data_IF_625390185704
#
_entry.id   IF_625390185704
#
_cell.length_a   1.000
_cell.length_b   1.000
_cell.length_c   1.000
_cell.angle_alpha   90.00
_cell.angle_beta   90.00
_cell.angle_gamma   90.00
#
_symmetry.space_group_name_H-M   'P 1'
#
loop_
_entity.id
_entity.type
_entity.pdbx_description
1 polymer ?
#
# COMPACT_ATOMS: atom_id res chain seq x y z
N UNK A 1 -0.50 -39.56 12.79
CA UNK A 1 -0.02 -38.54 13.67
C UNK A 1 0.47 -37.16 12.68
N UNK A 2 -0.64 -36.37 12.75
CA UNK A 2 -0.08 -34.79 11.85
C UNK A 2 0.05 -34.50 13.13
N UNK A 3 1.71 -33.84 12.44
CA UNK A 3 2.68 -32.76 13.73
C UNK A 3 1.90 -31.41 13.10
N UNK A 4 1.33 -30.84 14.19
CA UNK A 4 1.20 -29.71 13.50
C UNK A 4 1.70 -28.80 14.53
N UNK A 5 3.11 -28.33 14.06
CA UNK A 5 4.02 -26.96 14.93
C UNK A 5 3.51 -25.35 14.27
N UNK A 6 3.25 -25.34 15.78
CA UNK A 6 2.44 -23.69 15.83
C UNK A 6 3.56 -23.14 16.14
N UNK A 7 4.55 -22.22 15.59
CA UNK A 7 5.30 -21.14 15.64
C UNK A 7 4.20 -20.00 16.51
N UNK A 8 4.52 -19.79 17.78
CA UNK A 8 4.12 -18.17 18.12
C UNK A 8 5.19 -17.27 17.65
N UNK A 9 4.65 -16.58 16.39
CA UNK A 9 5.97 -15.18 16.60
C UNK A 9 5.53 -14.16 17.32
N UNK A 10 5.86 -13.77 18.55
CA UNK A 10 6.07 -12.66 19.09
C UNK A 10 6.78 -11.66 18.29
N UNK A 11 5.71 -10.89 17.19
CA UNK A 11 6.52 -9.64 16.35
C UNK A 11 5.85 -8.90 17.24
N UNK A 12 6.70 -8.24 19.32
CA UNK A 12 6.40 -7.56 19.82
C UNK A 12 7.02 -6.26 19.57
N UNK A 13 6.90 -5.38 18.48
CA UNK A 13 7.27 -4.08 18.27
C UNK A 13 7.29 -3.18 19.32
N UNK A 14 8.34 -3.20 20.33
CA UNK A 14 7.82 -2.74 21.34
C UNK A 14 8.23 -1.12 20.91
N UNK A 15 7.72 -0.38 20.70
CA UNK A 15 7.96 1.12 20.59
C UNK A 15 8.20 1.88 21.93
N UNK A 16 9.48 2.28 21.74
CA UNK A 16 10.05 3.11 22.93
C UNK A 16 8.73 4.07 23.92
N UNK A 17 8.84 4.53 24.95
CA UNK A 17 8.10 4.86 25.95
C UNK A 17 7.51 5.98 25.24
N UNK A 18 6.52 6.44 25.24
CA UNK A 18 6.27 7.96 24.91
C UNK A 18 6.12 7.75 23.25
N UNK A 19 6.55 6.69 21.95
CA UNK A 19 6.24 6.82 20.78
C UNK A 19 4.90 6.63 20.60
N UNK A 20 4.29 7.48 19.72
CA UNK A 20 3.26 6.77 18.93
C UNK A 20 3.08 6.52 17.58
N UNK A 21 2.75 6.12 16.57
CA UNK A 21 2.55 6.27 15.60
C UNK A 21 1.66 6.36 15.19
N UNK A 22 0.55 8.08 14.75
CA UNK A 22 -0.63 8.25 14.47
C UNK A 22 -1.18 7.72 13.00
N UNK A 23 -0.07 7.62 12.12
CA UNK A 23 -1.48 6.52 11.06
C UNK A 23 -0.59 5.77 10.27
N UNK A 24 -0.66 5.11 9.44
CA UNK A 24 0.05 4.46 8.61
C UNK A 24 -0.39 4.28 6.66
N UNK A 25 0.35 4.86 6.22
CA UNK A 25 0.36 5.19 5.32
C UNK A 25 0.63 4.04 3.46
N UNK A 26 -0.25 3.14 2.97
CA UNK A 26 0.49 2.39 2.42
C UNK A 26 0.36 2.31 0.78
N UNK A 27 1.69 1.62 0.29
CA UNK A 27 1.44 2.18 -1.58
C UNK A 27 2.11 0.65 -1.45
N UNK A 28 1.88 0.02 -2.94
CA UNK A 28 2.31 -1.12 -3.58
C UNK A 28 0.69 -2.00 -4.04
N UNK A 29 1.17 -3.01 -4.05
CA UNK A 29 0.60 -4.36 -5.17
C UNK A 29 -0.54 -5.09 -4.16
N UNK A 30 -1.38 -5.65 -4.87
CA UNK A 30 -2.08 -6.68 -4.33
C UNK A 30 -2.31 -7.24 -2.93
N UNK A 31 -1.16 -6.93 -2.50
CA UNK A 31 -0.80 -7.85 -1.42
C UNK A 31 -1.21 -6.70 0.02
N UNK A 32 -1.56 -5.60 -0.16
CA UNK A 32 -1.97 -4.69 0.64
C UNK A 32 -2.91 -3.61 -0.45
N UNK A 33 -3.61 -4.33 -1.09
CA UNK A 33 -4.61 -3.39 -2.09
C UNK A 33 -5.77 -3.99 -1.15
N UNK A 34 -6.79 -2.76 -0.28
CA UNK A 34 -8.02 -3.37 0.17
C UNK A 34 -9.33 -2.58 -0.30
N UNK A 35 -9.19 -1.89 -1.77
CA UNK A 35 -9.93 -1.84 -2.71
C UNK A 35 -9.83 -1.21 -3.83
N UNK A 36 -8.99 -0.17 -3.88
CA UNK A 36 -8.53 0.69 -5.11
C UNK A 36 -8.95 0.19 -6.30
N UNK A 37 -8.88 -1.02 -6.87
CA UNK A 37 -8.73 -1.64 -7.79
C UNK A 37 -10.97 -1.95 -8.46
N UNK A 38 -11.39 -1.46 -7.43
CA UNK A 38 -12.83 -2.03 -7.47
C UNK A 38 -13.29 -1.05 -8.36
N UNK A 39 -13.55 0.17 -8.43
CA UNK A 39 -13.90 0.42 -9.28
C UNK A 39 -12.92 1.41 -11.07
N UNK A 40 -11.92 0.51 -11.26
CA UNK A 40 -11.02 0.43 -12.29
C UNK A 40 -11.54 -0.59 -13.20
N UNK A 41 -11.46 -0.43 -14.61
CA UNK A 41 -11.67 -0.81 -16.19
C UNK A 41 -10.73 -2.04 -16.02
N UNK A 42 -10.50 -3.04 -15.06
CA UNK A 42 -9.05 -4.18 -15.08
C UNK A 42 -10.34 -5.44 -14.48
N UNK A 43 -9.39 -6.40 -14.55
CA UNK A 43 -9.77 -8.01 -14.27
C UNK A 43 -9.45 -8.16 -12.96
N UNK A 44 -8.03 -7.00 -12.29
CA UNK A 44 -7.65 -7.87 -11.12
C UNK A 44 -8.61 -6.88 -10.20
N UNK A 45 -9.78 -7.50 -9.61
CA UNK A 45 -10.27 -7.10 -8.37
C UNK A 45 -10.58 -8.25 -7.62
N UNK A 46 -10.64 -7.91 -6.50
CA UNK A 46 -11.76 -9.26 -5.67
C UNK A 46 -12.29 -8.67 -4.47
N UNK A 47 -13.30 -7.85 -5.08
CA UNK A 47 -15.04 -7.34 -4.77
C UNK A 47 -15.77 -8.28 -4.94
N UNK A 48 -15.43 -9.46 -4.78
CA UNK A 48 -16.32 -10.52 -5.28
C UNK A 48 -16.29 -11.78 -4.38
N UNK A 49 -17.20 -12.79 -4.06
CA UNK A 49 -16.92 -14.04 -3.35
C UNK A 49 -15.81 -15.06 -4.16
N UNK A 50 -15.15 -15.73 -3.25
CA UNK A 50 -15.08 -15.86 -2.43
C UNK A 50 -14.33 -15.31 -1.35
N UNK A 51 -13.44 -13.98 -2.30
CA UNK A 51 -12.86 -13.05 -1.03
C UNK A 51 -13.71 -12.59 0.17
N UNK A 52 -12.78 -12.11 1.11
CA UNK A 52 -13.16 -11.73 2.25
C UNK A 52 -14.00 -12.14 3.04
N UNK A 53 -14.73 -14.29 2.73
CA UNK A 53 -15.24 -14.65 3.53
C UNK A 53 -14.74 -14.56 5.01
N UNK A 54 -13.82 -14.73 5.49
CA UNK A 54 -13.46 -14.58 7.08
C UNK A 54 -12.99 -12.88 6.79
N UNK A 55 -13.70 -12.04 6.08
CA UNK A 55 -13.64 -10.79 6.89
C UNK A 55 -14.84 -10.12 7.26
N UNK A 56 -15.00 -9.68 8.60
CA UNK A 56 -16.22 -8.41 8.56
C UNK A 56 -17.50 -8.64 8.08
N UNK A 57 -18.02 -9.73 8.44
CA UNK A 57 -19.43 -9.94 7.68
C UNK A 57 -19.47 -10.83 6.38
N UNK A 58 -17.97 -11.61 5.87
CA UNK A 58 -18.17 -11.97 4.64
C UNK A 58 -17.61 -10.95 3.17
N UNK A 59 -17.44 -9.35 4.01
CA UNK A 59 -17.95 -9.01 2.83
C UNK A 59 -16.65 -8.54 1.81
N UNK A 60 -16.63 -9.03 0.57
CA UNK A 60 -15.03 -9.15 -0.09
C UNK A 60 -15.28 -7.66 -0.61
N UNK A 61 -14.25 -6.57 -0.18
CA UNK A 61 -13.89 -5.19 -0.08
C UNK A 61 -12.91 -4.95 -1.18
N UNK A 62 -12.26 -5.78 -2.07
CA UNK A 62 -11.44 -5.85 -2.91
C UNK A 62 -9.73 -6.48 -2.19
N UNK A 63 -9.91 -6.89 -0.93
CA UNK A 63 -8.41 -7.40 -0.30
C UNK A 63 -8.54 -8.66 -1.20
N UNK A 64 -7.33 -8.69 -1.59
CA UNK A 64 -6.82 -10.27 -2.37
C UNK A 64 -6.54 -11.53 -1.46
N UNK A 65 -7.48 -11.57 -0.49
CA UNK A 65 -7.20 -12.75 0.37
C UNK A 65 -8.87 -13.19 0.98
N UNK A 66 -9.08 -13.97 2.18
CA UNK A 66 -10.27 -14.26 2.96
C UNK A 66 -10.34 -13.41 3.71
N UNK A 67 -9.61 -12.74 4.22
CA UNK A 67 -9.62 -12.02 6.01
C UNK A 67 -8.70 -10.24 5.44
N UNK A 68 -8.41 -10.39 7.00
CA UNK A 68 -7.30 -9.07 6.87
C UNK A 68 -5.71 -9.66 6.03
N UNK A 69 -5.52 -7.84 5.29
CA UNK A 69 -4.79 -7.90 4.59
C UNK A 69 -3.22 -7.79 5.38
N UNK A 70 -1.81 -7.61 5.57
CA UNK A 70 -0.28 -6.75 6.21
C UNK A 70 -0.76 -5.99 6.65
N UNK A 71 -1.40 -5.08 6.38
CA UNK A 71 -1.35 -3.74 6.61
C UNK A 71 -2.21 -3.71 7.43
N UNK A 72 -3.65 -3.91 7.67
CA UNK A 72 -4.57 -4.29 8.51
C UNK A 72 -3.69 -5.01 10.01
N UNK A 73 -3.52 -6.43 9.84
CA UNK A 73 -2.64 -7.03 10.74
C UNK A 73 -1.69 -5.80 11.35
N UNK A 74 -0.73 -5.38 10.94
CA UNK A 74 0.06 -3.82 11.22
C UNK A 74 -0.42 -2.73 12.21
N UNK A 75 -1.14 -2.85 11.51
CA UNK A 75 -2.24 -1.54 11.72
C UNK A 75 -2.79 -1.62 13.53
N UNK A 76 -3.45 -2.66 13.23
CA UNK A 76 -3.65 -3.36 14.57
C UNK A 76 -2.99 -3.76 15.79
N UNK A 77 -1.59 -4.38 15.23
CA UNK A 77 -0.87 -4.61 16.29
C UNK A 77 -0.09 -3.13 16.87
N UNK A 78 0.15 -1.96 16.34
CA UNK A 78 0.42 -0.50 16.48
C UNK A 78 -0.66 -0.17 17.51
N UNK A 79 -2.26 -0.37 17.12
CA UNK A 79 -3.25 0.36 17.98
C UNK A 79 -3.59 1.52 16.88
N UNK A 80 -3.31 1.47 15.67
CA UNK A 80 -3.69 2.99 15.10
C UNK A 80 -5.04 2.76 14.37
N UNK A 81 -5.22 1.34 13.80
CA UNK A 81 -6.97 1.00 13.69
C UNK A 81 -6.92 -0.56 13.27
N UNK A 82 -7.96 -1.13 12.98
CA UNK A 82 -8.55 -2.00 13.03
C UNK A 82 -8.30 -2.83 11.73
N UNK A 83 -8.15 -1.59 10.88
CA UNK A 83 -8.35 -2.04 9.26
C UNK A 83 -8.30 -0.73 8.75
N UNK A 84 -7.38 -1.27 7.26
CA UNK A 84 -6.97 0.10 6.71
C UNK A 84 -7.43 0.05 5.37
N UNK A 85 -8.50 1.52 5.19
CA UNK A 85 -9.48 1.59 4.08
C UNK A 85 -8.53 2.07 2.90
N UNK A 86 -8.94 2.01 1.74
CA UNK A 86 -8.22 2.07 0.19
C UNK A 86 -8.66 3.67 -0.10
N UNK A 87 -7.69 4.35 -0.33
CA UNK A 87 -8.42 5.81 -0.30
C UNK A 87 -9.20 6.53 -1.12
N UNK A 88 -9.14 5.82 -2.28
CA UNK A 88 -10.41 5.39 -3.23
C UNK A 88 -11.60 5.07 -3.37
N UNK A 89 -11.92 4.55 -1.85
CA UNK A 89 -13.31 3.98 -2.04
C UNK A 89 -14.41 5.47 -1.07
N UNK A 90 -15.44 5.88 -1.55
CA UNK A 90 -16.12 6.96 -1.48
C UNK A 90 -16.25 6.94 0.68
N UNK A 91 -16.29 6.22 1.02
CA UNK A 91 -16.80 5.75 2.18
C UNK A 91 -15.90 6.42 3.55
N UNK A 92 -14.71 6.38 2.89
CA UNK A 92 -13.56 6.92 3.93
C UNK A 92 -13.73 7.83 4.19
N UNK A 93 -13.64 8.20 5.55
CA UNK A 93 -14.00 9.14 6.58
C UNK A 93 -12.95 10.25 6.54
N UNK A 94 -12.67 11.51 7.00
CA UNK A 94 -11.76 12.24 7.46
C UNK A 94 -10.86 11.65 8.54
N UNK A 95 -11.30 11.08 9.43
CA UNK A 95 -11.28 10.12 10.76
C UNK A 95 -10.02 9.12 10.08
N UNK A 96 -10.63 8.25 8.99
CA UNK A 96 -9.64 7.55 8.33
C UNK A 96 -8.74 8.50 7.74
N UNK A 97 -8.64 8.89 7.26
CA UNK A 97 -7.32 9.65 6.51
C UNK A 97 -6.45 9.80 7.90
N UNK A 98 -6.48 10.99 8.74
CA UNK A 98 -5.85 10.99 9.73
C UNK A 98 -5.04 9.60 10.88
N UNK A 99 -5.54 8.84 10.85
CA UNK A 99 -5.28 7.55 11.22
C UNK A 99 -4.15 6.49 9.90
N UNK A 100 -4.43 6.81 8.63
CA UNK A 100 -3.84 6.22 7.58
C UNK A 100 -5.00 5.43 6.68
N UNK A 101 -4.50 5.26 5.66
CA UNK A 101 -4.71 4.59 3.96
C UNK A 101 -4.25 4.04 3.18
N UNK A 102 -4.41 3.26 2.79
CA UNK A 102 -3.47 2.23 1.62
C UNK A 102 -3.85 2.92 -0.10
N UNK A 103 -2.96 3.33 -0.91
CA UNK A 103 -3.02 3.52 -1.78
C UNK A 103 -2.84 2.79 -2.85
N UNK A 104 -2.24 1.48 -2.15
CA UNK A 104 -2.12 0.13 -3.33
C UNK A 104 -2.86 -0.37 -4.22
N UNK A 105 -2.40 -0.98 -5.35
CA UNK A 105 -3.75 -1.62 -6.12
C UNK A 105 -2.71 -2.93 -6.64
N UNK A 106 -3.52 -3.19 -6.57
CA UNK A 106 -3.57 -5.16 -7.16
C UNK A 106 -2.91 -4.64 -8.85
N UNK A 107 -1.71 -5.62 -8.82
CA UNK A 107 -1.15 -5.79 -10.25
C UNK A 107 -0.40 -4.49 -10.81
N UNK A 108 0.06 -3.78 -9.56
CA UNK A 108 1.10 -2.41 -10.01
C UNK A 108 2.73 -3.43 -9.41
N UNK A 109 3.49 -2.68 -10.06
CA UNK A 109 5.00 -3.16 -9.78
C UNK A 109 5.96 -1.49 -10.44
N UNK A 110 7.17 -1.77 -10.05
CA UNK A 110 8.32 -0.79 -10.23
C UNK A 110 8.19 -0.49 -11.93
N UNK A 111 8.10 -1.57 -12.44
CA UNK A 111 8.26 -1.73 -13.86
C UNK A 111 7.04 -0.80 -14.78
N UNK A 112 7.36 0.35 -15.18
CA UNK A 112 6.04 1.21 -15.75
C UNK A 112 5.09 0.32 -16.57
N UNK A 113 5.98 -0.79 -17.25
CA UNK A 113 4.99 -1.62 -18.12
C UNK A 113 4.07 -2.49 -17.42
N UNK A 114 4.30 -2.70 -16.61
CA UNK A 114 3.38 -3.63 -15.35
C UNK A 114 1.97 -3.26 -14.88
N UNK A 115 2.13 -1.85 -14.54
CA UNK A 115 0.59 -1.66 -14.62
C UNK A 115 -0.46 -1.43 -15.61
N UNK A 116 0.42 -1.16 -16.38
CA UNK A 116 -0.31 -0.47 -18.22
C UNK A 116 -0.97 -2.14 -18.98
N UNK A 117 -0.18 -3.30 -18.40
CA UNK A 117 -0.69 -4.19 -19.23
C UNK A 117 -2.21 -4.57 -17.91
N UNK A 118 -1.66 -4.35 -17.00
CA UNK A 118 -2.72 -4.89 -15.64
C UNK A 118 -4.11 -3.83 -15.97
N UNK A 119 -4.03 -2.96 -16.32
CA UNK A 119 -5.24 -1.47 -16.41
C UNK A 119 -5.72 -1.33 -15.09
N UNK A 120 -4.16 -0.82 -14.26
CA UNK A 120 -4.49 -0.36 -13.05
C UNK A 120 -3.25 0.44 -12.49
N UNK A 121 -3.58 1.12 -11.41
CA UNK A 121 -3.02 2.37 -10.95
C UNK A 121 -1.20 2.33 -10.49
N UNK A 122 -0.33 2.57 -11.41
CA UNK A 122 0.75 2.66 -11.35
C UNK A 122 1.67 3.16 -9.97
N UNK A 123 2.82 2.81 -9.71
CA UNK A 123 3.48 3.39 -7.78
C UNK A 123 3.55 4.87 -8.32
N UNK A 124 3.65 5.40 -9.58
CA UNK A 124 3.41 7.00 -9.38
C UNK A 124 2.01 7.82 -9.43
N UNK A 125 1.09 6.93 -9.64
CA UNK A 125 -0.29 7.51 -9.64
C UNK A 125 -0.58 7.54 -7.86
N UNK A 126 0.06 6.92 -7.20
CA UNK A 126 -0.47 6.43 -6.02
C UNK A 126 0.42 7.32 -5.37
N UNK A 127 1.13 8.25 -5.78
CA UNK A 127 2.39 8.98 -5.14
C UNK A 127 1.41 10.26 -5.47
N UNK A 128 0.80 10.61 -6.44
CA UNK A 128 0.01 11.60 -7.36
C UNK A 128 -1.41 11.45 -6.06
N UNK A 129 -2.22 10.66 -5.83
CA UNK A 129 -2.76 10.40 -4.55
C UNK A 129 -2.62 10.48 -3.43
N UNK A 130 -1.52 10.37 -3.30
CA UNK A 130 -0.57 11.00 -1.92
C UNK A 130 -0.54 12.63 -1.46
N UNK A 131 -0.64 13.10 -2.59
CA UNK A 131 -0.50 14.62 -2.68
C UNK A 131 -1.81 15.22 -2.32
N UNK A 132 -2.72 14.52 -3.01
CA UNK A 132 -4.14 14.45 -2.37
C UNK A 132 -4.51 14.36 -1.41
N UNK A 133 -3.97 13.22 -1.02
CA UNK A 133 -4.30 13.03 0.78
C UNK A 133 -3.96 14.14 1.57
N UNK A 134 -2.20 14.58 0.97
CA UNK A 134 -1.82 15.45 2.44
C UNK A 134 -2.77 16.72 2.34
N UNK A 135 -3.52 17.47 1.09
CA UNK A 135 -4.32 18.23 0.86
C UNK A 135 -5.32 18.42 1.70
N UNK A 136 -6.11 16.83 1.49
CA UNK A 136 -6.98 17.10 2.23
C UNK A 136 -6.90 16.67 4.00
N UNK A 137 -6.18 16.47 3.92
CA UNK A 137 -5.34 16.00 5.71
C UNK A 137 -5.29 17.66 6.04
N UNK A 138 -4.59 18.60 4.99
CA UNK A 138 -4.49 19.88 5.85
C UNK A 138 -5.71 20.42 6.48
N UNK A 139 -6.83 20.41 5.22
CA UNK A 139 -7.96 21.05 5.06
C UNK A 139 -8.91 20.02 6.22
N UNK A 140 -8.48 19.31 6.84
CA UNK A 140 -9.39 18.32 7.66
C UNK A 140 -8.44 18.77 8.98
N UNK A 141 -7.45 18.31 9.35
CA UNK A 141 -6.56 18.65 10.42
C UNK A 141 -5.91 19.88 10.76
N UNK A 142 -5.72 20.55 9.39
CA UNK A 142 -4.53 21.50 9.77
C UNK A 142 -3.15 21.40 9.40
N UNK A 143 -2.50 22.45 9.29
CA UNK A 143 -0.99 22.39 8.52
C UNK A 143 -0.27 21.34 10.30
N UNK A 144 0.17 22.42 10.94
CA UNK A 144 0.93 21.76 12.02
C UNK A 144 0.54 20.67 12.15
N UNK A 145 -1.00 19.67 12.31
CA UNK A 145 -1.31 18.29 12.60
C UNK A 145 -1.18 17.41 11.53
N UNK A 146 -1.19 18.01 10.34
CA UNK A 146 -0.44 16.74 9.29
C UNK A 146 1.18 16.65 9.33
N UNK A 147 1.90 18.01 9.38
CA UNK A 147 3.00 17.75 9.93
C UNK A 147 3.44 16.74 10.58
N UNK A 148 3.35 16.90 12.04
CA UNK A 148 3.43 16.13 12.92
C UNK A 148 2.41 14.28 12.44
N UNK A 149 1.42 13.94 12.00
CA UNK A 149 0.94 12.96 11.30
C UNK A 149 2.40 12.36 10.25
N UNK A 150 2.60 13.52 9.36
CA UNK A 150 3.32 12.94 8.03
C UNK A 150 5.10 12.66 8.77
N UNK A 151 5.15 13.18 9.73
CA UNK A 151 6.69 13.06 10.43
C UNK A 151 6.82 12.13 11.21
N UNK A 152 5.50 11.31 12.09
CA UNK A 152 5.76 10.63 12.99
C UNK A 152 4.84 9.00 12.21
N UNK A 153 4.41 9.10 11.15
CA UNK A 153 3.65 7.60 11.01
C UNK A 153 4.42 6.62 10.34
N UNK A 154 3.67 5.29 9.94
CA UNK A 154 4.31 4.16 9.69
C UNK A 154 4.63 4.76 7.90
N UNK A 155 5.29 4.09 7.11
CA UNK A 155 5.15 3.73 5.84
C UNK A 155 5.26 2.31 5.14
N UNK A 156 4.65 2.05 4.45
CA UNK A 156 4.04 0.63 4.43
C UNK A 156 4.34 0.69 2.46
N UNK A 157 5.31 0.13 1.79
CA UNK A 157 5.44 0.02 0.39
C UNK A 157 5.76 -2.00 0.16
N UNK A 158 4.92 -2.14 -0.81
CA UNK A 158 4.89 -4.12 -1.14
C UNK A 158 4.87 -3.88 -2.65
N UNK A 159 5.69 -3.88 -3.17
CA UNK A 159 5.62 -3.96 -5.00
C UNK A 159 7.18 -4.56 -5.56
N UNK A 160 6.71 -4.89 -6.69
CA UNK A 160 7.60 -5.87 -7.17
C UNK A 160 7.47 -6.98 -7.84
N UNK A 161 6.59 -7.98 -6.95
CA UNK A 161 6.33 -9.26 -7.68
C UNK A 161 5.35 -9.33 -8.69
N UNK A 162 4.74 -8.38 -8.94
CA UNK A 162 3.94 -8.32 -10.04
C UNK A 162 4.89 -8.54 -11.53
N UNK A 163 6.20 -7.27 -11.25
CA UNK A 163 7.01 -7.26 -12.62
C UNK A 163 7.59 -8.78 -12.46
N UNK A 164 7.95 -9.44 -11.81
CA UNK A 164 9.03 -10.71 -12.08
C UNK A 164 7.67 -11.86 -12.66
N UNK A 165 6.71 -12.10 -11.81
CA UNK A 165 5.77 -12.68 -12.08
C UNK A 165 4.70 -12.66 -13.43
N UNK A 166 4.32 -11.31 -13.19
CA UNK A 166 3.27 -11.44 -14.63
C UNK A 166 3.75 -10.95 -16.08
N UNK A 167 4.97 -9.65 -15.83
CA UNK A 167 5.20 -8.84 -17.17
C UNK A 167 6.44 -9.53 -17.86
N UNK A 168 7.67 -10.05 -16.79
CA UNK A 168 8.37 -10.87 -16.87
C UNK A 168 8.31 -12.66 -17.10
N UNK A 169 7.96 -13.42 -16.52
CA UNK A 169 7.90 -14.43 -16.55
C UNK A 169 6.50 -14.96 -17.18
N UNK A 170 5.21 -14.80 -16.71
CA UNK A 170 4.34 -14.80 -17.86
C UNK A 170 3.87 -14.39 -19.03
N UNK A 171 3.76 -12.81 -19.20
CA UNK A 171 3.49 -12.71 -20.77
C UNK A 171 4.36 -12.20 -21.24
N UNK A 172 6.20 -12.42 -20.82
CA UNK A 172 7.46 -12.32 -21.50
C UNK A 172 7.42 -11.04 -22.53
N UNK A 173 6.89 -10.04 -21.79
CA UNK A 173 7.22 -8.72 -22.30
C UNK A 173 8.23 -8.16 -22.23
N UNK A 174 8.99 -8.58 -21.15
CA UNK A 174 10.12 -7.64 -21.17
C UNK A 174 11.85 -9.02 -21.43
N UNK A 175 11.34 -10.07 -21.68
CA UNK A 175 12.28 -10.99 -22.18
C UNK A 175 13.22 -11.18 -23.04
N UNK A 176 12.70 -9.90 -23.65
CA UNK A 176 13.35 -9.47 -25.34
C UNK A 176 14.41 -8.57 -25.48
N UNK A 177 14.29 -7.47 -23.99
CA UNK A 177 15.17 -6.42 -23.46
C UNK A 177 15.75 -6.70 -22.71
N UNK A 178 15.52 -7.53 -21.72
CA UNK A 178 16.44 -7.80 -20.19
C UNK A 178 16.07 -9.36 -20.11
N UNK A 179 17.50 -9.80 -20.18
CA UNK A 179 17.57 -10.92 -19.15
C UNK A 179 17.76 -10.85 -17.72
N UNK A 180 17.38 -11.72 -16.68
CA UNK A 180 16.80 -11.87 -15.92
C UNK A 180 17.89 -10.71 -14.60
N UNK A 181 19.22 -10.74 -14.75
CA UNK A 181 20.04 -10.00 -13.61
C UNK A 181 19.51 -8.52 -14.26
N UNK A 182 19.40 -8.27 -15.65
CA UNK A 182 19.07 -6.91 -16.08
C UNK A 182 17.91 -6.18 -15.53
N UNK A 183 16.84 -6.54 -15.71
CA UNK A 183 15.68 -6.73 -15.02
C UNK A 183 15.25 -6.53 -13.51
N UNK A 184 16.34 -7.50 -13.06
CA UNK A 184 16.16 -7.15 -11.58
C UNK A 184 16.94 -5.54 -11.20
N UNK A 185 18.24 -5.55 -11.57
CA UNK A 185 18.80 -4.04 -11.95
C UNK A 185 17.85 -3.11 -12.03
N UNK A 186 16.75 -3.22 -12.78
CA UNK A 186 15.72 -2.05 -13.51
C UNK A 186 14.74 -1.72 -12.41
N UNK A 187 14.41 -3.35 -11.47
CA UNK A 187 13.55 -3.11 -10.21
C UNK A 187 13.66 -2.20 -8.98
N UNK A 188 15.66 -2.62 -8.99
CA UNK A 188 15.94 -2.56 -7.97
C UNK A 188 16.29 -0.55 -7.95
N UNK A 189 16.56 -0.51 -9.69
CA UNK A 189 16.99 1.22 -9.62
C UNK A 189 15.79 1.76 -9.43
N UNK A 190 14.99 1.57 -9.94
CA UNK A 190 12.90 2.44 -9.43
C UNK A 190 12.40 2.36 -8.28
N UNK A 191 12.73 0.74 -7.70
CA UNK A 191 12.91 1.13 -5.95
C UNK A 191 13.42 2.17 -5.71
N UNK A 192 14.39 2.27 -5.72
CA UNK A 192 15.49 3.33 -5.12
C UNK A 192 14.96 4.44 -5.32
N UNK A 193 15.14 4.87 -6.50
CA UNK A 193 14.34 5.89 -7.21
C UNK A 193 12.40 6.37 -6.32
N UNK A 194 11.71 5.23 -6.17
CA UNK A 194 10.82 5.76 -5.87
C UNK A 194 10.62 6.21 -4.43
N UNK A 195 11.67 5.59 -3.47
CA UNK A 195 11.81 5.64 -2.18
C UNK A 195 12.50 7.34 -2.35
N UNK A 196 13.59 8.05 -2.68
CA UNK A 196 13.81 8.62 -2.63
C UNK A 196 12.62 10.39 -3.39
N UNK A 197 12.11 9.65 -4.47
CA UNK A 197 10.63 10.75 -4.12
C UNK A 197 9.83 11.00 -3.47
N UNK A 198 9.71 9.73 -2.75
CA UNK A 198 8.56 9.45 -1.75
C UNK A 198 9.33 10.37 -0.68
N UNK A 199 10.36 10.61 -0.25
CA UNK A 199 10.86 10.79 1.08
C UNK A 199 11.44 12.53 0.85
N UNK A 200 11.10 13.00 -0.35
CA UNK A 200 11.18 14.51 -0.64
C UNK A 200 9.98 15.04 -0.68
N UNK A 201 8.71 14.29 -1.13
CA UNK A 201 7.69 15.00 -1.38
C UNK A 201 7.27 15.07 0.48
N UNK A 202 7.51 13.84 1.28
CA UNK A 202 7.78 13.81 3.09
C UNK A 202 8.01 15.16 3.38
N UNK A 203 9.61 15.80 2.77
CA UNK A 203 10.28 16.47 3.49
C UNK A 203 9.51 18.05 3.13
N UNK A 204 8.75 18.05 1.58
CA UNK A 204 8.48 18.98 1.16
C UNK A 204 6.89 19.95 1.54
N UNK A 205 6.41 18.46 2.33
CA UNK A 205 5.48 18.25 2.81
C UNK A 205 4.95 19.10 4.37
N UNK A 206 6.70 18.87 4.79
CA UNK A 206 6.86 18.74 6.54
C UNK A 206 7.56 20.43 6.48
N UNK A 207 8.68 20.80 5.71
CA UNK A 207 9.44 22.19 5.43
C UNK A 207 8.27 23.24 5.23
N UNK A 208 7.32 23.05 4.51
CA UNK A 208 6.47 24.35 4.25
C UNK A 208 6.32 25.69 5.44
N UNK A 209 7.18 25.20 6.35
CA UNK A 209 7.03 26.36 7.79
C UNK A 209 7.77 26.78 8.11
N UNK A 210 8.94 26.88 7.17
CA UNK A 210 10.13 27.72 7.19
C UNK A 210 10.42 29.03 6.56
#
# INVERSE_FOLDING_TARGET
MIYVHVWTAKALVKLPPNTTVPAILVFGDSIVDTGNNNNLQTIVKCNFPPYGIDFKGGIPTGRFCDGKVPSDIIAEELGIKDTVPAYLDPTVTPADLATGVTFASGGTGYDPMTPKLASVISLADQLEHFNEYIQKLIGFVGEEKTNFILANSLYLLVAGSDDIANTYFVLRARKLQYDVPAYTDLMANSASTFVQVFKLQIEDAVEREI
#
